data_IF_312531604269
#
_entry.id   IF_312531604269
#
_cell.length_a   1.000
_cell.length_b   1.000
_cell.length_c   1.000
_cell.angle_alpha   90.00
_cell.angle_beta   90.00
_cell.angle_gamma   90.00
#
_symmetry.space_group_name_H-M   'P 1'
#
loop_
_entity.id
_entity.type
_entity.pdbx_description
1 polymer ?
#
# COMPACT_ATOMS: atom_id res chain seq x y z
N UNK A 1 20.40 -14.59 -0.52
CA UNK A 1 19.73 -13.54 -1.72
C UNK A 1 19.27 -12.05 -1.00
N UNK A 2 20.09 -11.02 -1.45
CA UNK A 2 19.33 -9.73 -1.18
C UNK A 2 18.06 -9.73 -0.89
N UNK A 3 16.98 -9.40 -0.63
CA UNK A 3 16.05 -8.93 -0.36
C UNK A 3 16.22 -7.59 -2.02
N UNK A 4 14.68 -7.98 -2.56
CA UNK A 4 13.96 -6.79 -3.69
C UNK A 4 13.59 -5.72 -3.15
N UNK A 5 13.29 -4.46 -3.65
CA UNK A 5 12.48 -3.76 -3.03
C UNK A 5 11.14 -3.69 -3.01
N UNK A 6 10.29 -3.10 -1.83
CA UNK A 6 9.12 -2.87 -1.59
C UNK A 6 8.15 -1.60 -2.21
N UNK A 7 7.12 -2.18 -2.98
CA UNK A 7 6.52 -1.05 -3.63
C UNK A 7 5.24 -0.33 -2.70
N UNK A 8 5.27 0.51 -1.91
CA UNK A 8 4.27 1.34 -1.32
C UNK A 8 3.11 2.36 -1.47
N UNK A 9 2.26 1.75 -2.27
CA UNK A 9 1.57 2.74 -2.81
C UNK A 9 0.26 3.44 -1.44
N UNK A 10 0.45 5.19 -2.01
CA UNK A 10 -0.60 5.53 -0.56
C UNK A 10 -1.98 6.15 -1.70
N UNK A 11 -3.05 5.59 -1.36
CA UNK A 11 -4.30 6.27 -2.45
C UNK A 11 -5.02 7.10 -1.31
N UNK A 12 -6.08 7.25 -2.11
CA UNK A 12 -7.51 8.49 -1.19
C UNK A 12 -7.91 8.38 0.19
N UNK A 13 -7.92 7.21 0.52
CA UNK A 13 -8.74 6.40 1.95
C UNK A 13 -8.15 7.18 2.96
N UNK A 14 -8.77 7.69 4.13
CA UNK A 14 -8.10 7.93 5.26
C UNK A 14 -6.86 7.60 5.81
N UNK A 15 -6.50 7.02 6.67
CA UNK A 15 -5.17 6.32 6.71
C UNK A 15 -4.07 6.90 6.27
N UNK A 16 -3.41 7.54 5.69
CA UNK A 16 -2.44 7.55 5.19
C UNK A 16 -1.16 7.32 5.71
N UNK A 17 -1.45 7.78 7.56
CA UNK A 17 -0.53 7.71 8.44
C UNK A 17 0.25 6.13 8.33
N UNK A 18 -0.77 5.01 7.91
CA UNK A 18 -0.65 3.53 7.91
C UNK A 18 0.95 3.38 6.43
N UNK A 19 0.45 4.05 5.43
CA UNK A 19 1.88 3.91 4.57
C UNK A 19 2.74 4.95 5.06
N UNK A 20 2.54 6.06 5.75
CA UNK A 20 4.07 6.59 6.38
C UNK A 20 4.93 5.93 7.37
N UNK A 21 3.90 4.94 7.91
CA UNK A 21 4.74 4.36 9.03
C UNK A 21 5.26 3.41 8.52
N UNK A 22 4.53 2.53 7.51
CA UNK A 22 5.24 1.52 7.08
C UNK A 22 6.72 1.84 6.18
N UNK A 23 6.36 2.66 5.52
CA UNK A 23 7.72 3.11 4.52
C UNK A 23 8.70 3.78 5.50
N UNK A 24 8.82 4.24 6.89
CA UNK A 24 9.51 4.56 8.31
C UNK A 24 10.08 3.45 8.37
N UNK A 25 9.28 2.34 9.05
CA UNK A 25 9.77 0.97 9.58
C UNK A 25 10.44 0.50 8.38
N UNK A 26 9.88 -0.03 7.33
CA UNK A 26 10.89 -0.33 6.28
C UNK A 26 12.44 0.22 6.50
N UNK A 27 12.35 1.75 6.03
CA UNK A 27 13.45 1.75 6.02
C UNK A 27 14.52 1.93 7.49
N UNK A 28 13.98 2.22 8.67
CA UNK A 28 14.57 1.26 9.46
C UNK A 28 15.58 -0.22 9.29
N UNK A 29 14.39 -1.08 9.29
CA UNK A 29 15.09 -2.39 8.33
C UNK A 29 15.75 -2.25 7.15
N UNK A 30 16.28 -1.30 6.80
CA UNK A 30 17.31 -1.27 5.58
C UNK A 30 16.81 -2.08 4.47
N UNK A 31 15.10 -2.02 4.06
CA UNK A 31 14.36 -2.68 3.07
C UNK A 31 14.36 -1.24 2.15
N UNK A 32 14.83 -1.24 1.10
CA UNK A 32 14.52 -0.35 -0.44
C UNK A 32 12.93 -0.23 -0.44
N UNK A 33 12.69 1.05 -0.43
CA UNK A 33 11.28 1.25 -0.40
C UNK A 33 11.62 2.16 -2.18
N UNK A 34 10.02 1.95 -3.15
CA UNK A 34 9.39 2.84 -3.89
C UNK A 34 8.33 2.79 -3.24
N UNK A 35 7.77 4.83 -3.54
CA UNK A 35 6.31 5.20 -3.51
C UNK A 35 6.32 5.34 -4.21
N UNK A 36 4.77 5.11 -4.51
CA UNK A 36 3.51 6.21 -5.45
C UNK A 36 2.35 6.31 -5.27
N UNK A 37 2.07 7.36 -5.11
CA UNK A 37 0.47 8.40 -4.42
C UNK A 37 -0.47 8.66 -5.44
N UNK A 38 -1.12 7.89 -5.09
CA UNK A 38 -2.08 8.74 -6.73
C UNK A 38 -2.45 10.35 -6.02
N UNK A 39 -3.85 11.13 -7.45
CA UNK A 39 -3.89 11.97 -6.82
C UNK A 39 -4.46 12.22 -5.45
N UNK A 40 -5.53 11.63 -5.16
CA UNK A 40 -6.35 11.83 -4.10
C UNK A 40 -5.48 11.33 -2.64
N UNK A 41 -4.49 10.61 -2.90
CA UNK A 41 -3.75 10.11 -2.06
C UNK A 41 -2.33 11.21 -1.85
N UNK A 42 -2.35 12.28 -2.46
CA UNK A 42 -1.50 13.45 -2.19
C UNK A 42 -2.17 14.28 -1.58
N UNK A 43 -3.29 14.62 -1.46
CA UNK A 43 -4.38 15.54 -0.94
C UNK A 43 -4.75 14.72 0.50
N UNK A 44 -5.07 13.13 0.47
CA UNK A 44 -5.00 12.96 1.96
C UNK A 44 -4.06 12.93 2.77
N UNK A 45 -2.88 12.52 2.44
CA UNK A 45 -1.20 12.62 2.72
C UNK A 45 -0.92 14.23 3.36
N UNK A 46 -1.62 15.33 2.69
CA UNK A 46 -1.15 16.79 3.16
C UNK A 46 -2.15 16.61 4.29
N UNK A 47 -3.57 16.55 4.09
CA UNK A 47 -4.43 17.02 5.08
C UNK A 47 -4.21 16.07 6.64
N UNK A 48 -3.84 14.94 6.22
CA UNK A 48 -3.50 14.19 7.72
C UNK A 48 -2.57 13.63 8.35
N UNK A 49 -1.30 14.02 7.51
CA UNK A 49 0.33 13.76 7.77
C UNK A 49 0.81 15.39 7.81
N UNK A 50 0.06 15.98 6.68
CA UNK A 50 0.78 17.52 7.13
C UNK A 50 2.32 17.59 6.00
N UNK A 51 2.09 16.54 5.34
CA UNK A 51 3.28 16.64 4.54
C UNK A 51 2.97 15.85 2.88
N UNK A 52 4.00 16.74 2.18
CA UNK A 52 4.04 16.04 0.53
C UNK A 52 4.87 14.82 0.50
N UNK A 53 4.70 14.00 -1.31
CA UNK A 53 5.18 12.90 -1.66
C UNK A 53 6.51 13.07 -1.29
N UNK A 54 6.90 14.47 -1.91
CA UNK A 54 8.61 14.44 -1.94
C UNK A 54 9.24 14.93 -0.44
N UNK A 55 8.74 15.30 0.81
CA UNK A 55 9.08 15.24 1.76
C UNK A 55 8.75 13.88 2.53
N UNK A 56 7.87 13.19 2.49
CA UNK A 56 7.81 11.61 2.43
C UNK A 56 8.41 10.73 2.12
N UNK A 57 9.37 10.96 1.19
CA UNK A 57 10.42 9.97 0.44
C UNK A 57 12.05 10.66 0.83
N UNK A 58 11.73 11.87 1.61
CA UNK A 58 13.03 12.50 1.73
C UNK A 58 13.69 11.60 3.37
N UNK A 59 11.94 11.84 4.11
CA UNK A 59 12.10 11.16 5.82
C UNK A 59 12.34 9.87 5.32
N UNK A 60 11.87 9.15 4.49
CA UNK A 60 12.37 7.41 4.73
C UNK A 60 13.08 7.09 3.93
N UNK A 61 13.63 7.54 2.83
CA UNK A 61 14.62 7.36 2.21
C UNK A 61 14.45 6.69 0.87
N UNK A 62 13.37 7.29 0.17
CA UNK A 62 12.28 5.99 -0.74
C UNK A 62 12.57 6.29 -2.04
N UNK A 63 12.37 5.66 -3.06
CA UNK A 63 12.47 6.33 -4.20
C UNK A 63 11.16 6.62 -4.60
N UNK A 64 11.01 7.86 -5.35
CA UNK A 64 9.36 8.31 -5.58
C UNK A 64 9.11 8.27 -7.11
N UNK A 65 8.28 7.48 -7.28
CA UNK A 65 7.52 6.93 -8.97
C UNK A 65 6.22 8.21 -9.09
N UNK A 66 6.06 8.97 -10.35
CA UNK A 66 5.33 9.30 -10.72
C UNK A 66 3.43 8.23 -10.99
N UNK A 67 2.64 8.49 -10.47
CA UNK A 67 1.66 7.20 -10.52
C UNK A 67 1.38 7.76 -12.05
N UNK A 68 1.38 8.86 -12.75
CA UNK A 68 0.96 8.21 -13.98
C UNK A 68 2.06 7.99 -15.23
N UNK A 69 3.02 7.71 -14.65
CA UNK A 69 4.07 6.82 -15.25
C UNK A 69 3.89 5.35 -15.64
N UNK A 70 2.85 4.76 -15.98
CA UNK A 70 2.54 3.39 -16.05
C UNK A 70 4.08 2.59 -16.52
N UNK A 71 4.86 2.84 -17.06
CA UNK A 71 6.16 2.15 -17.60
C UNK A 71 6.72 2.42 -16.21
N UNK A 72 6.42 2.45 -14.91
CA UNK A 72 7.45 2.91 -13.77
C UNK A 72 8.33 1.76 -13.51
N UNK A 73 9.53 1.68 -13.04
CA UNK A 73 9.99 0.58 -12.90
C UNK A 73 8.98 -0.58 -11.41
N UNK A 74 8.50 -0.11 -10.43
CA UNK A 74 7.51 -0.24 -9.88
C UNK A 74 6.44 -1.24 -10.75
N UNK A 75 5.71 -1.08 -11.94
CA UNK A 75 5.19 -2.12 -12.57
C UNK A 75 6.07 -2.67 -13.86
N UNK A 76 7.53 -2.93 -13.76
CA UNK A 76 8.57 -3.63 -14.62
C UNK A 76 8.19 -5.40 -13.98
N UNK A 77 7.52 -5.84 -15.20
CA UNK A 77 7.74 -7.77 -14.95
C UNK A 77 9.45 -8.16 -14.62
N UNK A 78 10.39 -7.08 -15.02
CA UNK A 78 11.66 -7.91 -14.91
C UNK A 78 12.26 -7.17 -13.97
N UNK A 79 11.80 -6.14 -13.11
CA UNK A 79 12.38 -5.75 -11.53
C UNK A 79 12.38 -6.28 -10.56
N UNK A 80 13.54 -6.72 -9.69
CA UNK A 80 13.59 -7.09 -8.41
C UNK A 80 12.10 -6.30 -7.23
N UNK A 81 11.25 -6.72 -7.66
CA UNK A 81 10.08 -6.06 -6.66
C UNK A 81 9.73 -7.68 -5.76
N UNK A 82 9.66 -7.66 -4.36
CA UNK A 82 9.36 -8.16 -3.30
C UNK A 82 7.93 -8.57 -3.13
N UNK A 83 7.18 -7.21 -2.82
CA UNK A 83 5.86 -6.87 -2.63
C UNK A 83 5.49 -5.49 -2.97
N UNK A 84 4.18 -5.62 -3.68
CA UNK A 84 3.52 -4.53 -3.42
C UNK A 84 2.63 -4.18 -2.17
N UNK A 85 2.64 -3.62 -1.56
CA UNK A 85 1.60 -3.11 -0.34
C UNK A 85 0.72 -1.48 -0.66
N UNK A 86 -0.29 -1.67 -1.01
CA UNK A 86 -1.13 -0.60 -1.15
C UNK A 86 -2.07 0.00 0.07
N UNK A 87 -1.43 0.93 0.84
CA UNK A 87 -1.53 1.24 2.05
C UNK A 87 -1.52 2.39 2.34
N UNK A 88 -3.02 3.38 2.41
CA UNK A 88 -4.76 2.49 2.68
C UNK A 88 -4.85 2.47 1.06
N UNK A 89 -5.73 1.47 1.10
CA UNK A 89 -6.33 0.98 -0.41
C UNK A 89 -8.19 1.73 -0.38
N UNK A 90 -8.13 2.45 -1.04
CA UNK A 90 -9.23 2.81 -1.84
C UNK A 90 -10.17 1.73 -2.08
N UNK A 91 -11.69 2.06 -2.18
CA UNK A 91 -12.55 1.12 -2.93
C UNK A 91 -12.64 1.72 -4.31
N UNK A 92 -12.22 2.62 -4.71
CA UNK A 92 -11.72 2.86 -6.04
C UNK A 92 -10.88 1.87 -6.93
N UNK A 93 -9.50 2.19 -6.32
CA UNK A 93 -8.62 1.34 -6.61
C UNK A 93 -8.58 -0.42 -6.12
N UNK A 94 -9.33 -1.03 -4.92
CA UNK A 94 -10.13 -1.89 -5.08
C UNK A 94 -10.96 -2.60 -6.54
N UNK A 95 -11.86 -1.48 -6.52
CA UNK A 95 -12.85 -2.06 -7.81
C UNK A 95 -11.66 -2.08 -9.35
N UNK A 96 -10.85 -1.04 -9.42
CA UNK A 96 -9.91 -0.97 -10.53
C UNK A 96 -9.43 -2.75 -10.65
N UNK A 97 -8.81 -2.98 -9.30
CA UNK A 97 -7.78 -4.53 -9.55
C UNK A 97 -8.62 -5.57 -10.05
N UNK A 98 -10.18 -5.62 -8.99
CA UNK A 98 -11.30 -6.67 -9.15
C UNK A 98 -11.97 -6.60 -10.91
N UNK A 99 -11.70 -5.50 -11.64
CA UNK A 99 -12.05 -5.03 -13.16
C UNK A 99 -10.74 -5.69 -14.15
N UNK A 100 -9.85 -5.77 -13.43
CA UNK A 100 -8.32 -5.86 -14.04
C UNK A 100 -7.80 -4.30 -14.63
N UNK A 101 -8.56 -3.06 -13.98
CA UNK A 101 -8.01 -1.82 -14.91
C UNK A 101 -6.54 -1.32 -14.08
N UNK A 102 -5.83 -1.49 -14.96
CA UNK A 102 -5.01 -0.85 -14.67
C UNK A 102 -3.91 0.91 -15.43
N UNK A 103 -4.64 1.66 -14.98
CA UNK A 103 -4.93 2.74 -15.74
C UNK A 103 -3.90 4.10 -15.05
N UNK A 104 -3.52 3.65 -13.95
CA UNK A 104 -2.26 4.40 -13.11
C UNK A 104 -1.55 3.42 -13.00
N UNK A 105 -0.10 3.97 -12.00
CA UNK A 105 1.35 3.18 -11.44
C UNK A 105 0.89 2.36 -10.73
N UNK A 106 -0.03 2.62 -9.34
CA UNK A 106 -0.36 2.20 -8.54
C UNK A 106 -1.37 0.93 -9.27
N UNK A 107 -2.57 0.82 -10.15
CA UNK A 107 -3.04 0.04 -10.52
C UNK A 107 -2.06 -0.97 -11.44
N UNK A 108 -1.49 -0.61 -11.91
CA UNK A 108 -0.20 -1.22 -13.18
C UNK A 108 0.41 -2.32 -11.72
N UNK A 109 1.17 -1.51 -11.00
CA UNK A 109 1.94 -2.36 -10.07
C UNK A 109 1.40 -3.71 -9.24
N UNK A 110 -0.13 -3.21 -8.88
CA UNK A 110 -0.63 -4.72 -8.20
C UNK A 110 -0.77 -5.91 -9.66
N UNK A 111 -1.42 -5.07 -10.72
CA UNK A 111 -2.15 -6.04 -11.51
C UNK A 111 -0.59 -7.03 -12.24
N UNK A 112 0.78 -6.42 -12.23
CA UNK A 112 1.94 -6.73 -12.69
C UNK A 112 2.26 -7.98 -11.43
N UNK A 113 2.25 -7.41 -10.32
CA UNK A 113 2.31 -7.91 -9.05
C UNK A 113 1.88 -9.94 -9.38
N UNK A 114 0.68 -9.66 -9.53
CA UNK A 114 -0.75 -10.60 -9.54
C UNK A 114 0.01 -11.57 -10.73
N UNK A 115 0.26 -11.07 -12.05
CA UNK A 115 0.61 -11.79 -12.99
C UNK A 115 1.90 -12.79 -12.74
N UNK A 116 3.31 -11.79 -11.89
CA UNK A 116 3.95 -12.11 -11.28
C UNK A 116 4.25 -13.16 -9.87
N UNK A 117 2.79 -13.29 -9.55
CA UNK A 117 3.06 -14.30 -8.58
C UNK A 117 4.09 -13.56 -7.01
N UNK A 118 4.08 -12.30 -7.58
CA UNK A 118 4.43 -11.20 -6.36
C UNK A 118 3.91 -10.97 -5.22
N UNK A 119 4.25 -10.94 -4.03
CA UNK A 119 2.96 -10.36 -3.16
C UNK A 119 2.40 -9.21 -3.09
N UNK A 120 0.90 -9.22 -2.86
CA UNK A 120 0.18 -8.22 -3.28
C UNK A 120 -0.43 -8.05 -1.95
N UNK A 121 -0.59 -6.97 -1.33
CA UNK A 121 -1.16 -6.64 0.06
C UNK A 121 -1.93 -5.47 -0.18
N UNK A 122 -3.29 -5.71 0.12
CA UNK A 122 -4.00 -4.26 0.24
C UNK A 122 -4.60 -3.90 1.44
N UNK A 123 -4.77 -2.79 2.10
CA UNK A 123 -4.81 -2.07 3.14
C UNK A 123 -6.13 -1.51 3.55
N UNK A 124 -7.52 -2.36 2.97
CA UNK A 124 -8.82 -0.93 2.94
C UNK A 124 -8.93 -0.43 4.34
N UNK A 125 -9.31 0.79 3.83
CA UNK A 125 -9.98 1.09 5.21
C UNK A 125 -11.47 2.23 4.77
N UNK A 126 -12.01 1.89 5.03
CA UNK A 126 -13.83 2.14 4.91
C UNK A 126 -14.82 2.11 5.83
N UNK A 127 -15.94 2.67 6.25
CA UNK A 127 -16.56 2.16 6.86
C UNK A 127 -18.05 3.24 6.66
N UNK A 128 -19.36 2.49 6.36
CA UNK A 128 -19.33 0.91 6.10
C UNK A 128 -19.13 -0.08 4.51
N UNK A 129 -19.09 -0.56 4.61
CA UNK A 129 -18.64 -1.33 3.44
C UNK A 129 -19.56 -1.67 2.49
N UNK A 130 -19.57 -1.19 1.44
CA UNK A 130 -20.93 -1.45 0.50
C UNK A 130 -20.33 -2.91 -0.09
N UNK A 131 -21.33 -3.42 -0.61
CA UNK A 131 -21.63 -4.77 -0.91
C UNK A 131 -20.58 -4.66 -2.28
N UNK A 132 -20.48 -4.08 -2.92
CA UNK A 132 -19.23 -4.01 -4.31
C UNK A 132 -18.14 -4.31 -3.34
N UNK A 133 -17.31 -3.51 -2.87
CA UNK A 133 -16.61 -3.24 -2.17
C UNK A 133 -16.36 -5.04 -1.01
N UNK A 134 -17.07 -5.33 -0.54
CA UNK A 134 -16.79 -6.70 -0.25
C UNK A 134 -16.69 -8.01 -1.10
N UNK A 135 -17.54 -7.94 -2.42
CA UNK A 135 -17.67 -8.36 -3.25
C UNK A 135 -16.23 -8.61 -3.96
N UNK A 136 -15.66 -7.71 -4.13
CA UNK A 136 -14.31 -7.15 -5.06
C UNK A 136 -13.19 -7.11 -4.49
N UNK A 137 -13.50 -7.39 -2.67
CA UNK A 137 -12.51 -8.05 -1.80
C UNK A 137 -12.34 -9.56 -1.88
N UNK A 138 -13.31 -10.45 -2.20
CA UNK A 138 -13.67 -11.53 -1.77
C UNK A 138 -12.81 -12.07 -3.06
N UNK A 139 -13.25 -11.69 -4.59
CA UNK A 139 -12.45 -12.05 -5.91
C UNK A 139 -11.08 -11.42 -5.76
N UNK A 140 -10.58 -10.62 -5.12
CA UNK A 140 -9.20 -10.47 -5.22
C UNK A 140 -8.59 -11.35 -4.12
N UNK A 141 -9.09 -11.77 -3.34
CA UNK A 141 -8.55 -13.27 -2.09
C UNK A 141 -8.52 -14.21 -2.99
N UNK A 142 -9.41 -14.76 -3.54
CA UNK A 142 -9.00 -15.83 -4.49
C UNK A 142 -7.87 -15.70 -5.47
N UNK A 143 -7.44 -14.46 -5.33
CA UNK A 143 -6.62 -14.38 -6.89
C UNK A 143 -5.24 -14.11 -5.54
N UNK A 144 -4.88 -14.95 -4.42
CA UNK A 144 -3.64 -14.96 -3.56
C UNK A 144 -3.44 -13.20 -3.15
N UNK A 145 -4.10 -12.16 -3.34
CA UNK A 145 -4.38 -11.04 -2.90
C UNK A 145 -4.32 -11.20 -1.36
N UNK A 146 -3.50 -10.53 -0.61
CA UNK A 146 -3.69 -10.56 1.30
C UNK A 146 -4.28 -8.95 1.46
N UNK A 147 -5.40 -9.52 1.97
CA UNK A 147 -6.17 -8.16 2.15
C UNK A 147 -6.14 -8.53 3.99
N UNK A 148 -5.32 -6.47 4.41
CA UNK A 148 -5.55 -6.37 6.14
C UNK A 148 -5.77 -5.33 6.10
N UNK A 149 -6.92 -5.40 7.24
CA UNK A 149 -8.00 -4.19 6.54
C UNK A 149 -7.25 -3.61 8.03
N UNK A 150 -7.49 -2.09 7.62
CA UNK A 150 -7.01 -0.83 8.99
C UNK A 150 -7.78 -0.87 10.02
N UNK A 151 -7.74 -1.87 10.52
CA UNK A 151 -9.11 -2.00 12.18
C UNK A 151 -7.72 -2.59 12.94
N UNK A 152 -7.36 -1.80 13.73
CA UNK A 152 -6.18 -2.29 14.75
C UNK A 152 -7.12 -3.15 15.89
N UNK A 153 -6.05 -3.64 16.51
CA UNK A 153 -6.88 -4.62 17.59
C UNK A 153 -6.50 -4.42 18.89
N UNK A 154 -6.89 -4.76 20.47
CA UNK A 154 -7.25 -3.77 21.32
C UNK A 154 -6.38 -4.75 22.48
N UNK A 155 -6.38 -6.37 22.32
CA UNK A 155 -5.81 -6.90 23.19
C UNK A 155 -4.64 -6.94 23.90
N UNK A 156 -3.51 -6.21 23.31
CA UNK A 156 -2.20 -5.86 23.81
C UNK A 156 -2.15 -4.66 24.10
N UNK A 157 -3.20 -4.04 24.93
CA UNK A 157 -3.81 -3.24 25.72
C UNK A 157 -2.98 -1.63 25.24
N UNK A 158 -3.21 -1.07 23.28
CA UNK A 158 -2.52 0.20 23.04
C UNK A 158 -2.79 0.87 23.88
N UNK A 159 -1.92 2.31 24.30
CA UNK A 159 -1.66 3.43 25.08
C UNK A 159 -2.01 4.90 24.22
N UNK A 160 -1.83 4.46 22.69
CA UNK A 160 -1.82 5.39 21.90
C UNK A 160 -1.91 5.38 20.37
N UNK A 161 -2.48 6.41 19.67
CA UNK A 161 -2.58 6.34 18.12
C UNK A 161 -1.56 5.42 17.30
N UNK A 162 -0.31 5.94 18.13
CA UNK A 162 1.13 5.00 17.32
C UNK A 162 0.79 3.68 17.47
N UNK A 163 0.86 3.16 18.64
CA UNK A 163 0.79 1.78 19.01
C UNK A 163 -0.49 1.15 18.05
N UNK A 164 -1.92 1.37 17.56
CA UNK A 164 -2.85 1.26 17.01
C UNK A 164 -2.11 1.22 15.67
N UNK A 165 -0.87 1.71 15.19
CA UNK A 165 -1.01 2.11 14.06
C UNK A 165 -0.01 1.35 13.76
N UNK A 166 1.20 1.06 14.40
CA UNK A 166 2.21 -0.05 14.99
C UNK A 166 1.41 -1.70 14.66
N UNK A 167 0.18 -1.73 15.17
CA UNK A 167 -0.64 -3.20 15.17
C UNK A 167 -0.68 -3.35 13.56
N UNK A 168 -0.43 -2.31 12.96
CA UNK A 168 -1.24 -3.12 11.53
C UNK A 168 -0.08 -2.57 10.45
N UNK A 169 0.88 -2.49 10.81
CA UNK A 169 2.64 -2.12 10.00
C UNK A 169 2.95 -3.81 10.72
N UNK A 170 3.03 -4.18 12.03
CA UNK A 170 3.72 -5.10 12.09
C UNK A 170 2.86 -6.91 11.45
N UNK A 171 1.51 -6.44 11.13
CA UNK A 171 0.70 -7.66 10.07
C UNK A 171 1.36 -7.30 9.18
N UNK A 172 1.24 -6.50 8.37
CA UNK A 172 2.18 -6.26 6.78
C UNK A 172 2.97 -6.86 7.06
N UNK A 173 4.11 -6.34 7.83
CA UNK A 173 5.51 -6.63 8.11
C UNK A 173 5.38 -8.77 7.97
N UNK A 174 4.76 -9.36 8.85
CA UNK A 174 4.28 -10.58 9.03
C UNK A 174 4.00 -11.53 7.08
N UNK A 175 4.15 -10.65 6.42
CA UNK A 175 3.46 -11.25 5.05
C UNK A 175 4.14 -10.66 4.35
N UNK A 176 5.37 -9.92 4.22
CA UNK A 176 6.10 -9.35 3.09
C UNK A 176 7.61 -10.35 3.54
N UNK A 177 7.63 -11.02 4.50
CA UNK A 177 8.89 -11.54 4.91
C UNK A 177 9.85 -11.15 5.90
#
# INVERSE_FOLDING_TARGET
>A
PSMGEVVVAITGASGAIYGKRLLEVLNEMSIATRLVVTKSGEITLKHECQMTKEELVELTNSTLEDQSNVGGKSASGSSKIDAVVICPCSGTTIGKLAAGISDNLVTRSAIVAMKERRKLIIVPREAPYATIHLENMAKLSTMDTIIIPASPGFYNHPKSIDDLVDFIIARILDHIG
#
